data_IF_503309487616
#
_entry.id   IF_503309487616
#
_cell.length_a   1.000
_cell.length_b   1.000
_cell.length_c   1.000
_cell.angle_alpha   90.00
_cell.angle_beta   90.00
_cell.angle_gamma   90.00
#
_symmetry.space_group_name_H-M   'P 1'
#
loop_
_entity.id
_entity.type
_entity.pdbx_description
1 polymer ?
#
# COMPACT_ATOMS: atom_id res chain seq x y z
N UNK A 1 21.87 -9.41 78.38
CA UNK A 1 20.87 -8.40 78.10
C UNK A 1 21.16 -7.65 76.65
N UNK A 2 19.72 -8.01 76.10
CA UNK A 2 19.25 -6.72 75.14
C UNK A 2 19.98 -7.30 73.57
N UNK A 3 18.96 -7.50 72.52
CA UNK A 3 18.82 -7.47 71.14
C UNK A 3 19.51 -7.52 70.20
N UNK A 4 19.38 -8.61 69.23
CA UNK A 4 20.12 -8.82 67.63
C UNK A 4 18.71 -8.55 66.82
N UNK A 5 18.76 -7.56 66.50
CA UNK A 5 18.23 -6.93 65.36
C UNK A 5 18.53 -7.91 64.08
N UNK A 6 17.77 -8.60 63.39
CA UNK A 6 17.70 -8.77 61.78
C UNK A 6 17.47 -7.84 61.12
N UNK A 7 18.90 -7.82 59.84
CA UNK A 7 18.63 -7.07 58.87
C UNK A 7 17.71 -7.97 57.56
N UNK A 8 16.54 -7.79 57.35
CA UNK A 8 16.04 -7.73 56.00
C UNK A 8 16.75 -7.39 54.93
N UNK A 9 17.22 -7.83 53.61
CA UNK A 9 17.29 -7.46 52.52
C UNK A 9 16.10 -7.22 51.12
N UNK A 10 14.84 -6.17 51.72
CA UNK A 10 14.04 -6.03 50.69
C UNK A 10 14.96 -5.16 49.22
N UNK A 11 15.06 -6.78 48.26
CA UNK A 11 14.71 -6.61 47.12
C UNK A 11 13.82 -5.88 46.41
N UNK A 12 13.68 -4.23 46.19
CA UNK A 12 12.68 -3.42 44.93
C UNK A 12 13.42 -4.15 43.69
N UNK A 13 12.66 -5.09 43.26
CA UNK A 13 12.11 -5.54 42.04
C UNK A 13 11.50 -4.16 41.42
N UNK A 14 12.30 -3.39 40.84
CA UNK A 14 11.81 -2.10 40.14
C UNK A 14 11.35 -2.80 38.85
N UNK A 15 10.04 -2.54 38.11
CA UNK A 15 9.66 -3.09 36.74
C UNK A 15 10.55 -3.19 35.29
N UNK A 16 10.74 -3.97 35.02
CA UNK A 16 10.73 -4.60 33.57
C UNK A 16 9.59 -4.24 33.07
N UNK A 17 9.41 -2.85 32.09
CA UNK A 17 8.14 -2.28 31.86
C UNK A 17 8.60 -1.09 30.63
N UNK A 18 9.58 -2.03 29.82
CA UNK A 18 10.40 -1.17 28.47
C UNK A 18 9.18 -1.12 27.78
N UNK A 19 8.10 -0.24 27.46
CA UNK A 19 6.80 0.02 26.50
C UNK A 19 7.10 -0.93 25.28
N UNK A 20 6.64 -1.50 24.54
CA UNK A 20 6.42 -2.25 23.08
C UNK A 20 5.40 -0.89 23.09
N UNK A 21 6.08 -0.15 22.41
CA UNK A 21 5.69 1.20 21.80
C UNK A 21 5.10 0.50 20.32
N UNK A 22 3.54 0.96 19.61
CA UNK A 22 3.41 0.12 18.43
C UNK A 22 4.14 1.08 17.43
N UNK A 23 4.93 1.09 16.71
CA UNK A 23 5.68 1.93 15.91
C UNK A 23 4.36 1.55 14.57
N UNK A 24 4.07 3.04 13.86
CA UNK A 24 2.88 3.01 12.92
C UNK A 24 4.18 3.02 12.02
N UNK A 25 3.69 2.05 10.55
CA UNK A 25 4.02 2.15 9.69
C UNK A 25 2.85 2.44 8.48
N UNK A 26 3.61 2.27 7.41
CA UNK A 26 3.08 1.96 5.90
C UNK A 26 2.31 0.60 5.57
N UNK A 27 0.40 0.90 5.33
CA UNK A 27 -0.07 0.20 5.77
C UNK A 27 0.02 -0.52 7.04
N UNK A 28 -0.21 0.04 8.33
CA UNK A 28 0.79 0.00 9.01
C UNK A 28 0.44 -1.84 9.68
N UNK A 29 1.97 -2.12 9.80
CA UNK A 29 2.07 -3.47 10.15
C UNK A 29 0.91 -4.41 9.84
N UNK A 30 0.25 -4.78 10.73
CA UNK A 30 -1.21 -4.85 10.36
C UNK A 30 -1.85 -5.29 9.29
N UNK A 31 -1.89 -4.06 8.22
CA UNK A 31 -2.14 -4.30 7.11
C UNK A 31 -1.73 -4.96 6.01
N UNK A 32 -0.53 -4.82 5.68
CA UNK A 32 0.72 -5.74 5.28
C UNK A 32 0.61 -7.41 5.94
N UNK A 33 0.31 -7.47 7.08
CA UNK A 33 -0.09 -8.69 7.85
C UNK A 33 -1.19 -9.66 7.22
N UNK A 34 -2.10 -8.94 7.36
CA UNK A 34 -3.63 -9.43 6.74
C UNK A 34 -3.68 -9.71 5.60
N UNK A 35 -2.65 -8.81 4.52
CA UNK A 35 -2.57 -8.95 3.55
C UNK A 35 -1.50 -10.43 3.10
N UNK A 36 -1.09 -10.45 3.72
CA UNK A 36 0.21 -11.86 3.33
C UNK A 36 -0.98 -12.53 4.21
N UNK A 37 -1.18 -12.76 5.34
CA UNK A 37 -2.09 -13.87 5.65
C UNK A 37 -3.24 -14.63 4.57
N UNK A 38 -4.31 -12.89 3.91
CA UNK A 38 -5.01 -13.58 2.84
C UNK A 38 -4.66 -14.00 1.44
N UNK A 39 -3.11 -13.62 1.24
CA UNK A 39 -2.51 -14.30 0.07
C UNK A 39 -2.07 -15.93 0.24
N UNK A 40 -1.55 -16.25 1.33
CA UNK A 40 -1.48 -17.24 2.20
C UNK A 40 -2.27 -18.37 2.09
N UNK A 41 -3.57 -18.38 2.20
CA UNK A 41 -4.56 -18.33 2.39
C UNK A 41 -5.08 -18.99 0.86
N UNK A 42 -5.03 -18.49 0.33
CA UNK A 42 -5.04 -18.69 -1.75
C UNK A 42 -3.60 -18.97 -2.16
N UNK A 43 -2.71 -19.72 -1.58
CA UNK A 43 -1.84 -20.28 -2.19
C UNK A 43 -2.08 -21.54 -2.74
N UNK A 44 -1.21 -22.22 -3.91
CA UNK A 44 -1.73 -23.77 -4.12
C UNK A 44 -1.04 -24.54 -2.79
N UNK A 45 -1.01 -25.65 -2.73
CA UNK A 45 -0.63 -26.21 -1.64
C UNK A 45 0.97 -26.83 -1.89
N UNK A 46 1.31 -26.93 -3.22
CA UNK A 46 2.87 -26.96 -3.17
C UNK A 46 3.90 -25.67 -3.00
N UNK A 47 2.49 -24.29 -3.03
CA UNK A 47 3.60 -23.32 -3.42
C UNK A 47 4.47 -22.66 -2.14
N UNK A 48 3.28 -22.82 -0.70
CA UNK A 48 3.40 -22.33 -0.01
C UNK A 48 5.13 -22.97 0.91
N UNK A 49 5.48 -24.38 1.00
CA UNK A 49 6.86 -24.74 1.36
C UNK A 49 7.72 -24.49 0.19
N UNK A 50 7.68 -24.14 -0.95
CA UNK A 50 8.94 -23.36 -1.87
C UNK A 50 9.20 -22.07 -0.86
N UNK A 51 8.34 -21.20 -0.87
CA UNK A 51 8.55 -19.86 -0.35
C UNK A 51 8.97 -19.81 1.02
N UNK A 52 8.77 -20.88 1.72
CA UNK A 52 9.37 -21.38 3.50
C UNK A 52 10.90 -21.63 3.11
N UNK A 53 11.15 -22.24 2.05
CA UNK A 53 12.64 -22.76 2.27
C UNK A 53 13.37 -21.89 1.34
N UNK A 54 12.81 -20.81 0.70
CA UNK A 54 13.32 -19.59 0.46
C UNK A 54 13.54 -18.91 1.73
N UNK A 55 12.60 -18.80 2.57
CA UNK A 55 12.82 -17.83 4.08
C UNK A 55 13.62 -18.44 4.67
N UNK A 56 14.02 -19.38 5.26
CA UNK A 56 14.88 -20.53 5.82
C UNK A 56 15.00 -21.38 5.64
N UNK A 57 16.12 -21.08 4.47
CA UNK A 57 16.92 -22.28 3.52
C UNK A 57 17.67 -23.27 4.97
N UNK A 58 17.67 -24.44 4.26
CA UNK A 58 18.12 -25.53 5.70
C UNK A 58 19.65 -25.46 5.55
N UNK A 59 19.80 -25.50 6.95
CA UNK A 59 21.45 -25.31 7.28
C UNK A 59 22.42 -26.15 7.21
N UNK A 60 21.94 -27.55 6.33
CA UNK A 60 22.95 -28.82 5.63
C UNK A 60 21.69 -29.40 4.73
N UNK A 61 22.63 -29.63 3.17
CA UNK A 61 21.98 -30.47 2.58
C UNK A 61 22.67 -32.14 2.41
N UNK A 62 23.92 -31.82 2.99
CA UNK A 62 24.17 -32.90 3.38
C UNK A 62 23.81 -33.88 4.58
N UNK A 63 22.42 -33.37 5.33
CA UNK A 63 22.64 -34.63 6.14
C UNK A 63 20.79 -34.79 5.88
N UNK A 64 20.46 -34.36 4.97
CA UNK A 64 19.17 -35.02 4.40
C UNK A 64 18.97 -36.78 4.18
N UNK A 65 18.68 -37.42 5.01
CA UNK A 65 19.01 -38.97 5.20
C UNK A 65 17.10 -39.11 4.68
N UNK A 66 17.32 -40.15 3.20
CA UNK A 66 16.31 -39.50 2.24
C UNK A 66 14.86 -40.58 2.97
N UNK A 67 15.04 -40.89 4.07
CA UNK A 67 14.28 -41.83 4.78
C UNK A 67 13.28 -40.73 5.77
N UNK A 68 13.62 -39.55 5.97
CA UNK A 68 13.71 -38.70 7.29
C UNK A 68 12.70 -37.30 7.12
N UNK A 69 12.23 -37.40 5.89
CA UNK A 69 10.92 -36.46 5.65
C UNK A 69 10.23 -36.18 7.05
N UNK A 70 9.71 -36.77 7.97
CA UNK A 70 8.95 -36.91 8.72
C UNK A 70 9.38 -36.14 9.95
N UNK A 71 10.53 -35.87 10.10
CA UNK A 71 11.38 -34.91 11.06
C UNK A 71 11.61 -33.98 10.95
N UNK A 72 11.89 -33.53 9.30
CA UNK A 72 11.98 -32.28 9.00
C UNK A 72 10.52 -31.24 8.94
N UNK A 73 9.63 -31.49 9.52
CA UNK A 73 8.60 -30.64 9.78
C UNK A 73 7.86 -30.51 11.21
N UNK A 74 8.70 -30.92 12.00
CA UNK A 74 8.47 -31.19 13.50
C UNK A 74 9.68 -30.19 14.12
N UNK A 75 10.82 -29.34 13.61
CA UNK A 75 12.12 -28.97 13.82
C UNK A 75 11.65 -27.54 13.74
N UNK A 76 11.11 -27.24 12.45
CA UNK A 76 10.66 -25.76 11.86
C UNK A 76 9.79 -25.24 12.48
N UNK A 77 9.77 -24.16 13.04
CA UNK A 77 8.38 -23.32 13.27
C UNK A 77 7.31 -23.56 12.23
N UNK A 78 6.03 -23.28 11.98
CA UNK A 78 5.72 -23.08 10.80
C UNK A 78 5.80 -21.69 10.70
N UNK A 79 6.05 -21.84 9.06
CA UNK A 79 6.25 -20.77 7.98
C UNK A 79 5.22 -20.12 7.89
N UNK A 80 4.86 -18.48 7.94
CA UNK A 80 4.05 -17.68 7.48
C UNK A 80 4.79 -16.40 6.40
N UNK A 81 3.90 -15.81 5.45
CA UNK A 81 4.02 -14.93 5.00
C UNK A 81 3.99 -14.00 5.62
N UNK A 82 3.08 -13.40 6.46
CA UNK A 82 3.07 -12.29 7.68
C UNK A 82 4.26 -11.33 8.01
N UNK A 83 4.95 -12.38 8.72
CA UNK A 83 5.78 -11.70 9.78
C UNK A 83 6.60 -11.16 9.09
N UNK A 84 6.68 -11.04 7.37
CA UNK A 84 8.09 -10.21 6.35
C UNK A 84 7.42 -9.37 5.75
N UNK A 85 5.91 -9.50 6.28
CA UNK A 85 5.09 -8.40 5.32
C UNK A 85 5.48 -7.13 5.51
N UNK A 86 5.90 -6.36 6.43
CA UNK A 86 6.12 -5.10 7.07
C UNK A 86 7.81 -4.74 7.04
N UNK A 87 8.86 -6.24 6.65
CA UNK A 87 9.87 -5.90 6.35
C UNK A 87 10.60 -4.62 5.55
N UNK A 88 9.93 -4.38 4.16
CA UNK A 88 10.42 -3.38 3.63
C UNK A 88 10.74 -1.95 4.36
N UNK A 89 9.23 -1.59 4.98
CA UNK A 89 9.33 -0.46 5.92
C UNK A 89 10.33 -0.32 6.73
N UNK A 90 11.06 -1.29 7.43
CA UNK A 90 11.61 -1.19 8.66
C UNK A 90 13.37 -0.74 8.18
N UNK A 91 13.33 -1.73 6.61
CA UNK A 91 14.99 -1.50 6.05
C UNK A 91 14.55 -0.06 5.52
N UNK A 92 14.14 0.31 4.65
CA UNK A 92 14.01 1.45 3.87
C UNK A 92 14.89 2.73 4.97
N UNK A 93 14.86 2.60 6.32
CA UNK A 93 15.06 3.51 7.16
C UNK A 93 16.68 3.06 7.37
N UNK A 94 17.29 2.19 6.58
CA UNK A 94 18.50 1.81 7.02
C UNK A 94 19.84 2.39 5.85
N UNK A 95 20.89 2.79 6.03
CA UNK A 95 21.76 3.34 5.03
C UNK A 95 22.03 2.17 3.63
N UNK A 96 21.62 1.27 4.17
CA UNK A 96 21.80 -0.08 3.16
C UNK A 96 20.93 0.82 1.60
N UNK A 97 19.15 0.57 2.21
CA UNK A 97 18.04 0.55 1.64
C UNK A 97 17.33 1.79 1.58
N UNK A 98 18.29 3.01 2.18
CA UNK A 98 17.19 4.34 1.67
C UNK A 98 16.82 4.69 0.38
N UNK A 99 17.61 4.08 -0.88
CA UNK A 99 16.87 3.85 -1.90
C UNK A 99 16.00 3.09 -2.36
N UNK A 100 15.22 2.68 -1.46
CA UNK A 100 14.16 1.74 -1.67
C UNK A 100 12.88 2.38 -1.10
N UNK A 101 13.46 3.43 -0.51
CA UNK A 101 11.97 4.56 0.08
C UNK A 101 10.95 5.02 -0.95
N UNK A 102 11.35 5.42 -1.61
CA UNK A 102 10.79 5.92 -3.41
C UNK A 102 9.34 4.59 -3.90
N UNK A 103 10.04 3.31 -3.34
CA UNK A 103 9.44 2.43 -4.36
C UNK A 103 8.54 1.84 -3.42
N UNK A 104 7.72 2.41 -2.48
CA UNK A 104 6.83 2.15 -1.50
C UNK A 104 5.48 3.41 -2.50
N UNK A 105 5.62 3.60 -3.34
CA UNK A 105 4.55 4.85 -3.83
C UNK A 105 4.57 5.05 -5.16
N UNK A 106 3.63 5.45 -6.25
CA UNK A 106 3.69 6.24 -7.21
C UNK A 106 2.92 7.70 -7.34
N UNK A 107 3.41 8.89 -7.79
CA UNK A 107 2.17 9.72 -7.59
C UNK A 107 2.52 10.79 -9.13
N UNK A 108 1.54 10.73 -9.55
CA UNK A 108 1.26 11.91 -11.00
C UNK A 108 1.52 13.18 -10.52
N UNK A 109 2.34 14.02 -11.34
CA UNK A 109 2.36 15.57 -11.19
C UNK A 109 1.21 16.32 -11.52
N UNK A 110 0.45 16.18 -11.78
CA UNK A 110 -0.84 16.24 -12.69
C UNK A 110 -2.09 16.01 -11.45
N UNK A 111 -2.24 15.45 -10.60
CA UNK A 111 -3.30 14.89 -10.24
C UNK A 111 -3.44 15.45 -8.97
N UNK A 112 -4.98 15.88 -8.57
CA UNK A 112 -5.61 16.34 -8.36
C UNK A 112 -6.79 15.95 -8.13
N UNK A 113 -6.56 15.11 -6.70
CA UNK A 113 -7.95 14.55 -6.34
C UNK A 113 -8.74 15.45 -5.97
N UNK A 114 -10.03 15.14 -5.84
CA UNK A 114 -10.98 16.20 -5.36
C UNK A 114 -11.78 17.12 -6.94
N UNK A 115 -10.66 16.94 -8.20
CA UNK A 115 -10.79 17.78 -9.08
C UNK A 115 -10.88 16.81 -10.42
N UNK A 116 -9.72 16.29 -10.43
CA UNK A 116 -9.25 15.56 -11.61
C UNK A 116 -8.24 14.42 -10.91
N UNK A 117 -8.37 13.12 -11.30
CA UNK A 117 -7.86 12.32 -11.25
C UNK A 117 -7.05 11.39 -11.98
N UNK A 118 -6.10 11.77 -12.47
CA UNK A 118 -4.86 11.38 -13.28
C UNK A 118 -3.90 10.56 -13.29
N UNK A 119 -3.70 9.83 -13.63
CA UNK A 119 -2.44 8.43 -13.58
C UNK A 119 -2.03 8.13 -15.01
N UNK A 120 -1.04 8.63 -15.22
CA UNK A 120 -0.16 9.59 -15.05
C UNK A 120 0.05 10.65 -15.02
N UNK A 121 -1.05 11.28 -15.76
CA UNK A 121 -1.37 12.82 -16.58
C UNK A 121 0.09 13.18 -17.39
N UNK A 122 -0.10 14.18 -18.01
CA UNK A 122 0.43 14.72 -18.90
C UNK A 122 2.17 14.87 -18.79
N UNK A 123 2.52 15.78 -17.73
CA UNK A 123 3.98 15.47 -17.31
C UNK A 123 4.50 14.55 -16.42
N UNK A 124 3.50 13.47 -16.66
CA UNK A 124 4.45 12.07 -15.91
C UNK A 124 4.13 11.87 -14.19
N UNK A 125 5.27 10.98 -13.64
CA UNK A 125 5.54 10.66 -12.63
C UNK A 125 6.21 11.63 -11.47
N UNK A 126 6.01 11.99 -10.27
CA UNK A 126 7.10 12.54 -9.52
C UNK A 126 8.15 11.87 -9.41
N UNK A 127 9.65 12.14 -9.19
CA UNK A 127 10.27 11.67 -9.40
C UNK A 127 10.84 10.93 -10.32
N UNK A 128 11.67 10.13 -10.00
CA UNK A 128 12.53 9.23 -11.51
C UNK A 128 11.01 8.02 -11.58
N UNK A 129 10.92 7.76 -13.12
CA UNK A 129 9.80 7.14 -14.00
C UNK A 129 9.99 5.80 -13.60
N UNK A 130 11.30 4.97 -13.17
CA UNK A 130 11.33 3.39 -13.11
C UNK A 130 11.43 3.32 -11.21
N UNK A 131 11.26 4.44 -10.38
CA UNK A 131 11.86 4.38 -9.22
C UNK A 131 10.48 4.54 -8.25
N UNK A 132 9.26 3.65 -8.74
CA UNK A 132 8.12 3.86 -7.82
C UNK A 132 7.60 2.42 -7.73
N UNK A 133 6.91 2.01 -6.74
CA UNK A 133 5.45 0.81 -6.82
C UNK A 133 5.55 -0.15 -7.74
N UNK A 134 4.91 0.60 -9.11
CA UNK A 134 4.60 -0.24 -10.63
C UNK A 134 6.24 -0.82 -10.50
N UNK A 135 7.06 -0.36 -10.81
CA UNK A 135 8.50 -0.55 -11.12
C UNK A 135 8.81 -1.72 -10.13
N UNK A 136 8.74 -1.47 -9.21
CA UNK A 136 9.20 -2.40 -7.69
C UNK A 136 8.62 -3.38 -7.81
N UNK A 137 7.21 -3.80 -8.14
CA UNK A 137 6.43 -5.34 -8.24
C UNK A 137 7.10 -5.64 -9.41
N UNK A 138 6.75 -4.64 -10.43
CA UNK A 138 7.04 -6.11 -11.85
C UNK A 138 9.25 -6.44 -11.62
N UNK A 139 9.65 -5.61 -11.03
CA UNK A 139 11.02 -5.83 -11.27
C UNK A 139 11.41 -6.76 -9.55
N UNK A 140 10.62 -6.56 -8.77
CA UNK A 140 10.72 -7.70 -7.65
C UNK A 140 10.30 -9.15 -8.03
N UNK A 141 9.12 -9.04 -8.84
CA UNK A 141 8.49 -10.31 -9.68
C UNK A 141 9.60 -11.14 -10.49
N UNK A 142 10.35 -10.50 -11.19
CA UNK A 142 11.42 -10.73 -12.15
C UNK A 142 13.02 -11.19 -11.07
N UNK A 143 13.04 -10.24 -10.45
CA UNK A 143 14.55 -10.72 -9.10
C UNK A 143 13.93 -12.10 -8.73
N UNK A 144 12.72 -12.24 -7.78
CA UNK A 144 12.16 -13.30 -7.24
C UNK A 144 12.72 -15.10 -8.19
N UNK A 145 11.79 -14.63 -9.88
CA UNK A 145 11.57 -15.09 -10.76
C UNK A 145 13.07 -15.95 -10.85
N UNK A 146 14.42 -15.31 -11.32
CA UNK A 146 15.15 -15.44 -11.70
C UNK A 146 16.54 -15.88 -10.40
N UNK A 147 16.00 -15.75 -8.99
CA UNK A 147 16.84 -16.21 -8.27
C UNK A 147 16.68 -17.91 -7.62
N UNK A 148 14.97 -17.93 -8.07
CA UNK A 148 14.43 -19.70 -7.65
C UNK A 148 15.88 -20.38 -8.05
N UNK A 149 15.88 -21.53 -6.45
CA UNK A 149 16.89 -22.26 -6.95
C UNK A 149 18.39 -21.87 -7.39
N UNK A 150 18.77 -20.82 -6.81
CA UNK A 150 19.72 -20.44 -7.94
C UNK A 150 20.67 -19.57 -7.07
N UNK A 151 19.51 -18.72 -5.98
CA UNK A 151 20.31 -17.62 -4.89
C UNK A 151 19.29 -17.44 -4.03
N UNK A 152 18.92 -18.11 -3.38
CA UNK A 152 18.63 -17.88 -1.52
C UNK A 152 18.84 -16.51 -0.85
N UNK A 153 19.36 -15.97 -0.92
CA UNK A 153 19.29 -14.67 -0.46
C UNK A 153 19.07 -13.62 -1.33
N UNK A 154 18.98 -13.85 -2.72
CA UNK A 154 18.45 -12.92 -3.13
C UNK A 154 16.89 -13.08 -3.50
N UNK A 155 16.79 -14.29 -3.57
CA UNK A 155 14.97 -14.67 -3.98
C UNK A 155 14.44 -14.71 -2.65
N UNK A 156 15.17 -14.40 -0.93
CA UNK A 156 14.60 -14.27 0.35
C UNK A 156 14.04 -12.62 0.30
N UNK A 157 15.29 -11.74 -0.39
CA UNK A 157 15.20 -10.50 -0.24
C UNK A 157 13.99 -10.03 -1.12
N UNK A 158 14.06 -10.22 -2.57
CA UNK A 158 12.90 -10.24 -3.44
C UNK A 158 11.54 -10.59 -3.10
N UNK A 159 11.09 -11.87 -2.97
CA UNK A 159 9.62 -12.12 -2.11
C UNK A 159 9.45 -11.50 -1.29
N UNK A 160 10.37 -10.77 -0.22
CA UNK A 160 10.05 -10.11 1.12
C UNK A 160 9.85 -8.29 0.82
N UNK A 161 10.72 -8.19 -0.06
CA UNK A 161 9.82 -6.69 -1.38
C UNK A 161 8.22 -6.84 -1.75
N UNK A 162 8.12 -7.64 -2.61
CA UNK A 162 7.25 -8.85 -3.92
C UNK A 162 6.02 -8.50 -2.29
N UNK A 163 6.10 -8.90 -2.00
CA UNK A 163 5.12 -8.94 -0.29
C UNK A 163 4.68 -7.75 0.21
N UNK A 164 5.38 -7.27 0.05
CA UNK A 164 5.30 -5.45 1.03
C UNK A 164 4.64 -4.72 -0.11
N UNK A 165 5.06 -4.51 -1.36
CA UNK A 165 4.69 -3.37 -2.73
C UNK A 165 3.91 -4.08 -3.28
N UNK A 166 3.70 -5.47 -3.52
CA UNK A 166 1.69 -5.22 -3.87
C UNK A 166 0.75 -4.93 -2.88
N UNK A 167 0.74 -5.02 -1.23
CA UNK A 167 -0.11 -4.29 -0.65
C UNK A 167 0.10 -3.10 -0.72
N UNK A 168 1.32 -2.37 -0.78
CA UNK A 168 1.68 -0.51 -1.28
C UNK A 168 0.70 0.02 -2.08
N UNK A 169 1.04 -1.09 -3.38
CA UNK A 169 0.07 -0.69 -4.39
C UNK A 169 -1.27 -0.60 -4.35
N UNK A 170 -1.70 -1.32 -3.36
CA UNK A 170 -3.53 -1.26 -2.76
C UNK A 170 -3.83 -0.23 -2.19
N UNK A 171 -2.80 0.59 -1.35
CA UNK A 171 -3.43 2.12 -0.54
C UNK A 171 -3.08 2.79 -1.74
N UNK A 172 -4.61 3.29 -1.95
CA UNK A 172 -4.89 4.02 -2.31
C UNK A 172 -4.17 5.68 -2.71
N UNK A 173 -3.78 5.84 -1.39
CA UNK A 173 -2.96 7.38 -1.25
C UNK A 173 -1.76 7.28 -1.70
N UNK A 174 -1.34 6.04 -2.14
CA UNK A 174 0.50 5.39 -2.18
C UNK A 174 0.22 5.57 -3.69
N UNK A 175 -0.82 6.08 -4.25
CA UNK A 175 -1.11 6.40 -6.06
C UNK A 175 -1.18 7.65 -5.86
N UNK A 176 -1.17 8.30 -5.29
CA UNK A 176 -1.63 9.83 -5.30
C UNK A 176 -0.13 11.19 -5.04
N UNK A 177 -0.08 11.70 -5.60
CA UNK A 177 1.19 12.83 -5.24
C UNK A 177 0.44 13.98 -4.67
N UNK A 178 -0.53 14.32 -4.33
CA UNK A 178 -0.97 15.29 -3.88
C UNK A 178 -0.76 15.17 -2.36
N UNK A 179 -0.32 15.99 -1.54
CA UNK A 179 0.45 16.20 -0.41
C UNK A 179 1.10 15.43 0.19
N UNK A 180 1.83 14.78 -0.76
CA UNK A 180 2.65 13.59 -0.29
C UNK A 180 2.20 12.21 0.20
N UNK A 181 0.91 12.33 -0.81
CA UNK A 181 0.05 11.03 -0.38
C UNK A 181 -1.40 11.12 0.44
N UNK A 182 -1.34 12.42 1.12
CA UNK A 182 -2.26 12.90 2.05
C UNK A 182 -1.31 13.14 3.30
N UNK A 183 -0.01 12.81 3.09
CA UNK A 183 0.96 12.92 4.91
C UNK A 183 0.89 14.39 5.01
N UNK A 184 0.66 15.32 3.88
CA UNK A 184 0.80 16.85 4.54
C UNK A 184 -0.70 17.09 5.03
N UNK A 185 -1.76 16.19 4.62
CA UNK A 185 -3.19 16.75 4.83
C UNK A 185 -3.88 16.26 6.22
N UNK A 186 -3.31 17.12 7.14
CA UNK A 186 -3.66 17.02 8.61
C UNK A 186 -5.27 16.69 8.59
N UNK A 187 -5.80 16.11 9.25
CA UNK A 187 -7.07 15.50 9.65
C UNK A 187 -7.20 15.53 11.27
N UNK A 188 -8.59 15.42 12.08
CA UNK A 188 -9.14 14.39 13.05
C UNK A 188 -9.04 13.16 12.80
N UNK A 189 -9.29 11.99 13.49
CA UNK A 189 -9.87 10.67 13.35
C UNK A 189 -10.16 10.67 14.64
N UNK A 190 -11.24 10.11 15.28
CA UNK A 190 -11.56 9.61 16.53
C UNK A 190 -11.18 10.83 17.81
N UNK A 191 -11.45 11.55 17.37
CA UNK A 191 -10.94 12.96 17.91
C UNK A 191 -9.65 13.51 17.94
N UNK A 192 -8.42 12.89 17.35
CA UNK A 192 -7.33 13.04 17.43
C UNK A 192 -6.84 13.34 16.58
N UNK A 193 -5.92 14.59 16.77
CA UNK A 193 -5.16 14.99 15.23
C UNK A 193 -3.86 13.89 14.69
N UNK A 194 -4.42 13.85 13.60
CA UNK A 194 -3.56 12.95 12.76
C UNK A 194 -3.42 13.70 10.93
N UNK A 195 -2.81 12.55 10.33
CA UNK A 195 -3.35 13.09 8.42
C UNK A 195 -3.74 12.22 7.95
N UNK A 196 -4.15 12.38 6.69
CA UNK A 196 -5.13 11.42 5.67
C UNK A 196 -4.48 10.08 5.38
N UNK A 197 -2.95 10.13 5.35
CA UNK A 197 -2.55 9.05 5.25
C UNK A 197 -2.51 8.02 6.02
N UNK A 198 -2.42 8.57 6.95
CA UNK A 198 -2.43 7.72 8.58
C UNK A 198 -3.39 7.06 8.80
N UNK A 199 -4.65 7.85 8.49
CA UNK A 199 -5.62 7.74 8.73
C UNK A 199 -6.63 6.15 7.68
N UNK A 200 -5.75 5.87 6.74
CA UNK A 200 -6.25 5.22 5.66
C UNK A 200 -4.72 3.73 5.70
N UNK A 201 -3.83 4.17 5.90
CA UNK A 201 -2.86 3.28 6.43
C UNK A 201 -3.13 2.36 7.63
N UNK A 202 -3.41 2.68 8.71
CA UNK A 202 -3.69 2.38 10.09
C UNK A 202 -4.71 2.22 10.51
N UNK A 203 -5.38 4.05 10.98
CA UNK A 203 -6.42 4.05 12.01
C UNK A 203 -7.94 3.06 11.45
N UNK A 204 -8.09 3.09 9.93
CA UNK A 204 -8.97 2.74 9.53
C UNK A 204 -9.31 0.88 9.91
N UNK A 205 -7.87 0.01 10.03
CA UNK A 205 -8.06 -1.24 10.29
C UNK A 205 -7.83 -1.06 11.47
N UNK A 206 -7.32 -0.65 12.12
CA UNK A 206 -7.19 -0.55 13.70
C UNK A 206 -8.69 -0.17 14.38
N UNK A 207 -9.23 0.47 13.84
CA UNK A 207 -10.75 0.63 14.17
C UNK A 207 -11.94 -0.41 13.34
N UNK A 208 -11.59 -0.91 12.79
CA UNK A 208 -12.17 -2.06 11.72
C UNK A 208 -11.66 -3.56 12.89
N UNK A 209 -10.26 -3.75 13.30
CA UNK A 209 -10.17 -4.59 14.05
C UNK A 209 -10.87 -4.68 15.45
N UNK A 210 -10.64 -3.47 15.98
CA UNK A 210 -11.43 -3.03 17.42
C UNK A 210 -12.93 -3.27 17.25
N UNK A 211 -13.77 -3.51 16.29
CA UNK A 211 -15.21 -3.50 16.11
C UNK A 211 -15.74 -4.72 15.52
N UNK A 212 -14.80 -5.57 15.37
CA UNK A 212 -14.77 -6.91 14.71
C UNK A 212 -15.78 -8.07 15.92
N UNK A 213 -16.93 -8.14 15.20
CA UNK A 213 -17.89 -9.06 15.96
C UNK A 213 -17.42 -10.39 16.60
N UNK A 214 -17.57 -10.61 18.07
CA UNK A 214 -17.59 -11.56 18.83
C UNK A 214 -17.18 -12.94 18.23
N UNK A 215 -18.33 -13.47 17.21
CA UNK A 215 -17.93 -14.75 16.92
C UNK A 215 -17.16 -15.02 15.89
N UNK A 216 -16.04 -13.68 15.35
CA UNK A 216 -14.77 -14.27 14.75
C UNK A 216 -13.72 -14.34 16.00
N UNK A 217 -13.55 -14.06 16.87
CA UNK A 217 -12.85 -14.32 17.69
C UNK A 217 -12.67 -15.74 18.11
N UNK A 218 -13.10 -17.57 17.78
CA UNK A 218 -13.03 -18.22 17.59
C UNK A 218 -13.38 -19.29 16.60
N UNK A 219 -12.18 -20.02 16.36
CA UNK A 219 -12.36 -21.16 14.59
C UNK A 219 -13.27 -20.80 14.32
N UNK A 220 -13.66 -21.19 13.01
CA UNK A 220 -14.94 -21.06 12.42
C UNK A 220 -14.35 -22.56 11.83
N UNK A 221 -15.74 -23.78 12.53
CA UNK A 221 -15.90 -24.89 12.21
C UNK A 221 -15.60 -25.17 10.63
N UNK A 222 -16.29 -24.18 9.85
CA UNK A 222 -16.55 -25.20 8.21
C UNK A 222 -15.52 -24.15 7.98
N UNK A 223 -14.85 -23.51 8.07
CA UNK A 223 -13.46 -23.26 7.29
C UNK A 223 -11.96 -23.65 7.67
N UNK A 224 -11.75 -24.99 8.11
CA UNK A 224 -10.18 -25.10 8.08
C UNK A 224 -9.47 -24.87 7.49
N UNK A 225 -9.62 -24.17 6.31
CA UNK A 225 -8.65 -24.54 5.26
C UNK A 225 -8.24 -23.00 5.76
N UNK A 226 -9.26 -22.44 6.74
CA UNK A 226 -8.58 -20.52 6.36
C UNK A 226 -7.58 -20.80 8.12
N UNK A 227 -8.28 -21.69 9.10
CA UNK A 227 -7.99 -21.70 10.36
C UNK A 227 -6.13 -22.25 10.27
N UNK A 228 -6.02 -23.38 9.23
CA UNK A 228 -4.18 -23.43 9.33
C UNK A 228 -3.31 -22.41 9.24
N UNK A 229 -3.67 -21.44 8.45
CA UNK A 229 -2.89 -20.06 8.20
C UNK A 229 -2.75 -19.23 9.20
N UNK A 230 -3.86 -19.33 9.86
CA UNK A 230 -3.82 -18.54 11.27
C UNK A 230 -2.95 -18.42 12.16
N UNK A 231 -2.42 -17.30 12.61
CA UNK A 231 -1.19 -17.42 14.06
C UNK A 231 -1.97 -17.23 15.23
N UNK A 232 -2.84 -16.93 15.60
CA UNK A 232 -2.95 -16.43 16.54
C UNK A 232 -2.82 -14.95 16.56
N UNK A 233 -2.86 -14.42 15.88
CA UNK A 233 -2.56 -12.90 15.69
C UNK A 233 -3.49 -12.17 15.95
N UNK A 234 -3.42 -10.47 16.50
CA UNK A 234 -4.68 -9.30 16.80
C UNK A 234 -6.16 -9.51 15.55
N UNK A 235 -5.13 -9.46 14.56
CA UNK A 235 -5.83 -9.54 13.05
C UNK A 235 -6.79 -10.77 12.88
N UNK A 236 -6.70 -12.06 13.50
CA UNK A 236 -6.73 -13.07 12.91
C UNK A 236 -8.55 -12.84 13.07
N UNK A 237 -9.47 -12.52 13.80
CA UNK A 237 -10.45 -12.95 13.99
C UNK A 237 -11.43 -11.32 12.69
N UNK A 238 -10.31 -10.48 12.01
CA UNK A 238 -10.21 -9.99 10.86
C UNK A 238 -10.43 -10.56 9.85
N UNK A 239 -9.30 -10.82 9.58
CA UNK A 239 -8.75 -12.38 8.64
C UNK A 239 -10.16 -13.07 8.45
N UNK A 240 -10.67 -14.03 9.54
CA UNK A 240 -11.69 -15.05 9.66
C UNK A 240 -13.23 -14.37 9.04
N UNK A 241 -12.93 -13.10 9.55
CA UNK A 241 -14.38 -11.99 8.88
C UNK A 241 -14.52 -12.19 7.30
N UNK A 242 -12.79 -11.09 6.70
CA UNK A 242 -13.19 -11.43 5.19
C UNK A 242 -13.19 -12.41 4.75
N UNK A 243 -12.69 -14.02 5.23
CA UNK A 243 -12.57 -14.87 4.71
C UNK A 243 -14.04 -15.65 4.68
N UNK A 244 -15.19 -15.25 5.70
CA UNK A 244 -16.38 -15.81 5.87
C UNK A 244 -17.43 -15.14 5.15
N UNK A 245 -17.59 -13.77 5.30
CA UNK A 245 -18.23 -12.95 4.95
C UNK A 245 -18.11 -12.41 3.78
N UNK A 246 -16.61 -12.02 2.74
CA UNK A 246 -16.04 -11.66 2.00
C UNK A 246 -16.35 -12.67 0.48
N UNK A 247 -15.45 -13.91 1.18
CA UNK A 247 -15.60 -14.87 0.10
C UNK A 247 -16.23 -15.76 0.31
N UNK A 248 -16.98 -16.03 1.24
CA UNK A 248 -18.29 -16.76 1.69
C UNK A 248 -17.37 -18.57 2.55
N UNK A 249 -16.25 -18.80 2.83
CA UNK A 249 -15.47 -19.56 3.22
C UNK A 249 -16.59 -20.14 4.69
N UNK A 250 -16.57 -21.52 4.11
CA UNK A 250 -17.12 -21.97 5.43
C UNK A 250 -18.88 -22.11 5.09
N UNK A 251 -19.42 -20.87 4.38
CA UNK A 251 -20.54 -20.91 3.64
C UNK A 251 -21.06 -22.53 2.89
N UNK A 252 -22.01 -22.90 3.23
CA UNK A 252 -22.44 -24.05 2.29
C UNK A 252 -22.99 -23.24 0.71
N UNK A 253 -23.36 -23.89 -0.11
CA UNK A 253 -24.01 -23.33 -1.42
C UNK A 253 -25.03 -22.95 -1.81
N UNK A 254 -25.94 -23.17 -0.51
CA UNK A 254 -27.04 -22.32 -0.50
C UNK A 254 -27.19 -21.35 0.39
N UNK A 255 -26.39 -20.62 0.87
CA UNK A 255 -26.20 -19.53 1.49
C UNK A 255 -25.70 -18.00 0.51
N UNK A 256 -25.06 -18.73 -0.83
CA UNK A 256 -24.67 -17.28 -1.75
C UNK A 256 -23.42 -17.23 -1.65
N UNK A 257 -22.82 -16.17 -2.90
CA UNK A 257 -21.36 -16.02 -2.58
C UNK A 257 -20.62 -14.89 -1.72
N UNK A 258 -19.73 -14.87 -0.73
CA UNK A 258 -19.07 -13.93 0.27
C UNK A 258 -19.67 -12.24 -0.45
N UNK A 259 -19.58 -11.38 0.38
CA UNK A 259 -19.35 -10.11 -0.29
C UNK A 259 -19.01 -9.95 -1.60
N UNK A 260 -17.76 -10.91 -2.45
CA UNK A 260 -16.78 -10.09 -3.16
C UNK A 260 -17.18 -11.11 -4.24
N UNK A 261 -18.33 -11.29 -5.24
CA UNK A 261 -19.05 -11.48 -6.13
C UNK A 261 -17.92 -11.18 -7.80
N UNK A 262 -17.76 -12.30 -8.41
CA UNK A 262 -17.22 -11.71 -9.89
C UNK A 262 -16.28 -11.29 -10.18
N UNK A 263 -15.20 -10.78 -9.39
CA UNK A 263 -14.24 -10.10 -8.99
C UNK A 263 -12.97 -10.37 -9.59
N UNK A 264 -12.72 -10.08 -11.36
CA UNK A 264 -11.71 -10.02 -11.95
C UNK A 264 -10.50 -9.60 -11.80
N UNK A 265 -9.76 -9.48 -10.32
CA UNK A 265 -8.97 -9.03 -9.19
C UNK A 265 -7.88 -9.07 -10.24
N UNK A 266 -7.85 -10.51 -10.80
CA UNK A 266 -6.33 -11.57 -11.59
C UNK A 266 -6.22 -10.96 -12.56
N UNK A 267 -7.66 -10.43 -13.57
CA UNK A 267 -7.51 -10.44 -14.48
C UNK A 267 -6.50 -8.79 -15.12
N UNK A 268 -6.18 -9.11 -16.65
CA UNK A 268 -5.00 -8.15 -17.36
C UNK A 268 -6.06 -7.29 -18.30
N UNK A 269 -5.66 -6.45 -18.83
CA UNK A 269 -6.54 -5.67 -19.81
C UNK A 269 -5.59 -6.95 -21.06
N UNK A 270 -6.38 -7.22 -21.96
CA UNK A 270 -5.64 -8.14 -23.59
C UNK A 270 -5.08 -6.99 -24.34
N UNK A 271 -4.16 -7.58 -25.14
CA UNK A 271 -3.53 -6.90 -26.28
C UNK A 271 -4.07 -6.12 -27.24
N UNK A 272 -5.43 -6.54 -27.36
CA UNK A 272 -6.47 -5.92 -28.12
C UNK A 272 -6.72 -4.64 -27.46
N UNK A 273 -7.37 -4.60 -26.17
CA UNK A 273 -7.71 -3.76 -25.33
C UNK A 273 -6.75 -2.78 -24.93
N UNK A 274 -5.19 -3.08 -24.78
CA UNK A 274 -4.29 -2.37 -24.59
C UNK A 274 -3.48 -1.42 -26.16
N UNK A 275 -4.49 -2.32 -27.10
CA UNK A 275 -3.99 -1.92 -28.31
C UNK A 275 -5.30 -0.63 -28.98
N UNK A 276 -6.27 -0.77 -28.78
CA UNK A 276 -7.20 0.12 -28.49
C UNK A 276 -7.58 1.44 -27.51
N UNK A 277 -6.58 1.51 -26.31
CA UNK A 277 -6.42 2.05 -25.35
C UNK A 277 -5.44 3.42 -26.05
N UNK A 278 -4.41 2.58 -26.83
CA UNK A 278 -2.94 3.01 -27.16
C UNK A 278 -3.69 4.33 -28.70
N UNK A 279 -4.63 3.32 -29.31
CA UNK A 279 -5.22 4.13 -30.88
C UNK A 279 -6.23 5.45 -30.43
N UNK A 280 -7.12 5.59 -29.36
CA UNK A 280 -8.02 6.58 -28.75
C UNK A 280 -7.40 7.37 -28.43
N UNK A 281 -5.98 7.08 -27.66
CA UNK A 281 -5.26 8.34 -27.06
C UNK A 281 -4.64 8.55 -28.32
N UNK A 282 -4.00 8.52 -29.43
CA UNK A 282 -3.79 8.66 -30.44
C UNK A 282 -4.93 9.76 -31.11
N UNK A 283 -6.30 9.36 -31.31
CA UNK A 283 -7.16 10.17 -32.03
C UNK A 283 -7.47 11.55 -31.30
N UNK A 284 -7.24 11.31 -29.58
CA UNK A 284 -7.55 12.94 -29.06
C UNK A 284 -6.29 13.62 -29.11
N UNK A 285 -4.70 12.89 -29.47
CA UNK A 285 -4.17 14.24 -29.47
C UNK A 285 -3.71 14.65 -30.78
N UNK A 286 -4.23 13.68 -32.33
CA UNK A 286 -4.69 14.52 -33.01
C UNK A 286 -5.83 15.44 -33.41
N UNK A 287 -6.43 15.35 -32.67
CA UNK A 287 -7.43 16.03 -32.38
C UNK A 287 -6.97 17.55 -31.82
N UNK A 288 -6.51 17.49 -30.99
CA UNK A 288 -5.31 18.55 -30.54
C UNK A 288 -4.70 18.89 -31.56
N UNK A 289 -3.55 18.32 -32.24
CA UNK A 289 -2.76 18.95 -33.39
C UNK A 289 -3.85 19.26 -33.77
N UNK A 290 -4.88 19.36 -34.36
CA UNK A 290 -5.46 19.58 -35.78
C UNK A 290 -5.98 20.67 -35.11
N UNK A 291 -7.00 20.84 -34.38
CA UNK A 291 -7.46 22.01 -33.37
C UNK A 291 -6.48 23.52 -32.93
N UNK A 292 -4.67 22.94 -32.76
CA UNK A 292 -3.56 23.84 -32.67
C UNK A 292 -3.67 24.65 -33.99
N UNK A 293 -3.01 23.41 -34.93
CA UNK A 293 -3.23 23.86 -36.81
C UNK A 293 -4.10 24.81 -37.15
N UNK A 294 -5.62 24.13 -37.02
CA UNK A 294 -6.55 25.51 -37.06
C UNK A 294 -6.73 26.88 -36.50
N UNK A 295 -5.79 26.58 -35.30
CA UNK A 295 -6.00 27.92 -34.61
C UNK A 295 -4.49 28.92 -35.03
N UNK A 296 -3.39 28.22 -35.08
CA UNK A 296 -2.22 28.80 -35.82
C UNK A 296 -2.32 29.27 -37.28
N UNK A 297 -3.39 28.24 -37.99
CA UNK A 297 -3.81 28.99 -39.58
C UNK A 297 -4.65 30.19 -39.01
N UNK A 298 -5.59 30.39 -38.51
CA UNK A 298 -6.44 31.45 -38.02
C UNK A 298 -5.63 32.42 -37.38
N UNK A 299 -4.51 32.32 -36.70
CA UNK A 299 -4.32 33.57 -36.10
C UNK A 299 -2.13 34.16 -37.20
N UNK A 300 -1.94 33.14 -38.44
CA UNK A 300 -1.45 33.20 -39.48
C UNK A 300 -2.17 34.33 -40.19
N UNK A 301 -3.69 33.50 -40.14
CA UNK A 301 -4.29 34.71 -40.94
C UNK A 301 -5.18 36.69 -40.27
N UNK A 302 -4.45 36.27 -39.63
CA UNK A 302 -4.44 37.97 -38.56
C UNK A 302 -3.35 38.20 -37.95
N UNK A 303 -2.40 39.15 -38.77
CA UNK A 303 -1.20 39.80 -38.95
C UNK A 303 -1.15 39.79 -37.62
N UNK A 304 0.54 40.15 -36.68
CA UNK A 304 1.26 40.64 -36.10
C UNK A 304 2.85 39.73 -36.27
N UNK A 305 3.45 40.36 -36.88
CA UNK A 305 4.35 41.61 -35.99
C UNK A 305 5.87 40.55 -35.67
N UNK A 306 7.25 40.78 -36.41
CA UNK A 306 8.49 40.24 -35.97
C UNK A 306 9.18 40.31 -34.22
N UNK A 307 8.91 38.82 -33.65
CA UNK A 307 9.77 38.92 -32.41
C UNK A 307 10.19 37.71 -32.32
N UNK A 308 10.71 36.95 -33.23
CA UNK A 308 10.88 35.36 -33.30
C UNK A 308 11.95 35.17 -31.91
N UNK A 309 11.79 34.48 -30.66
CA UNK A 309 12.39 34.53 -29.76
C UNK A 309 12.07 32.45 -30.30
N UNK A 310 13.29 31.73 -30.04
CA UNK A 310 13.06 30.16 -30.39
C UNK A 310 11.73 29.56 -29.23
N UNK A 311 10.87 29.61 -30.02
CA UNK A 311 9.89 28.81 -30.16
C UNK A 311 10.02 26.65 -30.33
N UNK A 312 10.15 26.10 -29.52
CA UNK A 312 10.87 24.91 -29.87
C UNK A 312 9.55 24.34 -30.61
N UNK A 313 10.46 23.61 -32.11
CA UNK A 313 9.72 23.33 -33.19
C UNK A 313 8.49 22.81 -32.14
N UNK A 314 7.05 22.41 -32.92
CA UNK A 314 5.90 21.95 -32.33
C UNK A 314 5.76 20.52 -32.50
N UNK A 315 7.05 20.30 -33.52
CA UNK A 315 7.13 18.45 -33.16
C UNK A 315 8.37 18.20 -32.35
N UNK A 316 9.13 18.95 -31.56
CA UNK A 316 9.93 18.64 -30.32
C UNK A 316 8.80 18.79 -28.71
N UNK A 317 7.90 19.61 -29.07
CA UNK A 317 7.14 19.18 -27.92
C UNK A 317 5.85 18.60 -27.49
N UNK A 318 5.75 18.01 -29.05
CA UNK A 318 4.65 17.23 -29.58
C UNK A 318 5.56 15.72 -29.23
N UNK A 319 6.97 15.13 -29.54
CA UNK A 319 7.45 14.17 -29.01
C UNK A 319 7.85 14.28 -27.47
N UNK A 320 8.23 15.12 -27.21
CA UNK A 320 8.04 14.98 -25.36
C UNK A 320 7.27 14.40 -24.67
N UNK A 321 6.11 15.02 -25.53
CA UNK A 321 4.33 14.44 -24.59
C UNK A 321 4.19 13.16 -25.43
N UNK A 322 4.36 12.62 -26.09
CA UNK A 322 4.23 11.67 -26.61
C UNK A 322 5.44 10.29 -25.95
N UNK A 323 6.34 10.41 -25.71
CA UNK A 323 7.52 9.80 -24.64
C UNK A 323 7.52 10.01 -23.30
N UNK A 324 6.78 10.61 -22.41
CA UNK A 324 5.90 11.03 -21.29
C UNK A 324 4.68 9.94 -20.84
N UNK A 325 3.80 10.01 -22.03
CA UNK A 325 2.48 9.27 -22.05
C UNK A 325 2.01 7.88 -22.37
N UNK A 326 3.02 7.87 -23.44
CA UNK A 326 3.00 6.47 -24.46
C UNK A 326 3.16 4.89 -23.89
N UNK A 327 4.03 4.90 -22.64
CA UNK A 327 5.16 3.77 -22.14
C UNK A 327 4.40 3.55 -21.08
N UNK A 328 3.54 4.00 -20.11
CA UNK A 328 3.46 3.28 -18.89
C UNK A 328 3.04 2.17 -18.56
N UNK A 329 2.04 1.70 -20.42
CA UNK A 329 1.79 0.55 -19.61
C UNK A 329 3.22 -0.94 -19.94
N UNK A 330 4.06 -0.66 -19.77
CA UNK A 330 5.61 -1.46 -20.33
C UNK A 330 5.73 -2.02 -18.69
N UNK A 331 5.02 -1.75 -17.38
CA UNK A 331 5.30 -2.44 -16.44
C UNK A 331 4.23 -3.75 -16.72
N UNK A 332 3.21 -3.81 -17.37
CA UNK A 332 2.11 -4.65 -17.76
C UNK A 332 2.82 -5.85 -18.79
N UNK A 333 2.32 -7.27 -18.20
CA UNK A 333 2.63 -8.23 -19.24
C UNK A 333 1.55 -9.19 -19.39
N UNK A 334 1.33 -9.98 -19.88
CA UNK A 334 0.54 -11.27 -19.65
C UNK A 334 0.69 -11.46 -18.26
N UNK A 335 -0.95 -11.71 -17.55
CA UNK A 335 -1.00 -12.35 -16.07
C UNK A 335 -0.28 -10.89 -14.74
N UNK A 336 0.30 -9.98 -14.95
CA UNK A 336 0.83 -9.31 -14.19
C UNK A 336 0.66 -7.79 -14.48
N UNK A 337 0.17 -7.03 -13.99
CA UNK A 337 -0.04 -5.56 -14.99
C UNK A 337 -0.65 -4.91 -13.70
N UNK A 338 0.59 -4.32 -12.91
CA UNK A 338 0.62 -3.75 -12.00
C UNK A 338 0.17 -2.00 -12.31
N UNK A 339 0.43 -1.20 -13.68
CA UNK A 339 -0.62 -0.11 -13.49
C UNK A 339 -1.68 -0.78 -13.59
N UNK A 340 -2.21 -1.18 -14.78
CA UNK A 340 -3.97 -1.77 -14.58
C UNK A 340 -4.47 -1.46 -13.57
N UNK A 341 -4.11 -2.49 -12.32
CA UNK A 341 -4.52 -2.64 -11.33
C UNK A 341 -4.38 -1.34 -10.27
N UNK A 342 -3.10 -0.71 -10.51
CA UNK A 342 -3.04 0.83 -10.08
C UNK A 342 -4.09 2.11 -9.99
N UNK A 343 -3.99 2.09 -11.66
CA UNK A 343 -5.28 2.91 -11.91
C UNK A 343 -6.30 3.14 -11.50
N UNK A 344 -6.99 1.42 -11.55
CA UNK A 344 -8.55 1.56 -11.19
C UNK A 344 -8.61 1.83 -8.92
N UNK A 345 -7.08 1.43 -8.55
CA UNK A 345 -7.33 1.80 -7.01
C UNK A 345 -7.14 3.34 -6.83
N UNK A 346 -5.90 3.70 -7.91
CA UNK A 346 -5.97 5.48 -7.58
C UNK A 346 -7.37 6.07 -8.28
N UNK A 347 -8.20 5.34 -8.89
CA UNK A 347 -9.66 6.47 -9.20
C UNK A 347 -10.62 6.46 -8.01
N UNK A 348 -9.92 5.58 -6.95
CA UNK A 348 -10.87 5.79 -5.76
C UNK A 348 -10.64 7.01 -5.05
N UNK A 349 -9.75 7.63 -5.34
CA UNK A 349 -9.44 9.15 -4.38
C UNK A 349 -10.19 9.90 -5.18
N UNK A 350 -10.46 10.44 -6.58
CA UNK A 350 -11.83 10.78 -6.87
C UNK A 350 -13.28 10.21 -6.82
N UNK A 351 -13.65 9.11 -6.99
CA UNK A 351 -14.86 8.36 -7.67
C UNK A 351 -15.47 7.97 -6.06
N UNK A 352 -14.22 8.40 -4.72
CA UNK A 352 -14.69 7.70 -3.29
C UNK A 352 -14.46 8.23 -2.57
N UNK A 353 -14.35 9.61 -2.44
CA UNK A 353 -13.62 10.37 -1.60
C UNK A 353 -12.60 9.78 -0.58
N UNK A 354 -11.32 9.06 -0.98
CA UNK A 354 -10.75 8.52 0.03
C UNK A 354 -9.79 9.71 0.28
N UNK A 355 -9.96 11.19 -0.99
CA UNK A 355 -9.40 12.54 -0.64
C UNK A 355 -10.81 12.61 -0.58
N UNK A 356 -11.24 13.30 0.91
CA UNK A 356 -12.37 14.36 0.95
C UNK A 356 -12.61 15.91 0.34
N UNK A 357 -13.09 16.38 -0.92
CA UNK A 357 -13.01 17.34 -1.45
C UNK A 357 -12.74 18.68 -0.16
N UNK A 358 -13.70 18.21 0.93
CA UNK A 358 -13.62 19.17 1.66
C UNK A 358 -11.65 19.93 2.41
N UNK A 359 -10.67 18.71 2.24
CA UNK A 359 -9.59 19.22 2.23
C UNK A 359 -8.93 20.64 1.26
N UNK A 360 -9.46 20.40 -0.40
CA UNK A 360 -9.04 21.40 -0.93
C UNK A 360 -9.93 22.41 -0.93
N UNK A 361 -11.36 22.47 -0.73
CA UNK A 361 -12.41 23.56 -0.55
C UNK A 361 -11.50 24.96 0.18
N UNK A 362 -10.05 24.48 1.53
CA UNK A 362 -10.05 25.47 2.70
C UNK A 362 -8.77 24.82 2.68
N UNK A 363 -8.04 25.33 1.90
CA UNK A 363 -6.23 25.17 1.87
C UNK A 363 -5.61 26.19 2.93
N UNK A 364 -6.70 27.28 3.35
CA UNK A 364 -5.71 28.48 3.81
C UNK A 364 -6.68 29.39 4.71
N UNK A 365 -7.77 28.68 5.86
CA UNK A 365 -8.30 29.21 6.84
C UNK A 365 -7.73 28.95 8.34
N UNK A 366 -6.57 27.62 7.99
CA UNK A 366 -6.26 26.87 8.82
C UNK A 366 -5.13 27.19 9.16
N UNK A 367 -3.82 27.86 8.38
CA UNK A 367 -2.68 28.34 8.44
C UNK A 367 -1.97 29.51 8.70
N UNK A 368 -3.21 30.82 8.57
CA UNK A 368 -3.00 31.76 8.67
C UNK A 368 -3.10 31.71 10.61
N UNK A 369 -3.90 31.41 10.95
CA UNK A 369 -4.08 31.86 12.97
C UNK A 369 -3.15 31.09 13.89
N UNK A 370 -2.32 29.56 13.01
CA UNK A 370 -1.11 28.78 13.64
C UNK A 370 0.23 29.56 13.38
N UNK A 371 0.46 30.49 12.39
CA UNK A 371 1.52 31.46 11.94
C UNK A 371 1.36 32.78 12.72
N UNK A 372 0.46 32.74 13.43
CA UNK A 372 0.79 34.13 14.52
C UNK A 372 0.78 33.81 15.36
N UNK A 373 0.75 32.29 16.07
CA UNK A 373 0.63 32.14 17.45
C UNK A 373 2.10 31.75 18.02
N UNK A 374 2.50 31.16 17.10
CA UNK A 374 4.01 31.00 17.06
C UNK A 374 4.95 31.58 16.35
N UNK A 375 5.60 32.03 16.49
CA UNK A 375 7.18 32.87 15.44
C UNK A 375 8.04 32.03 15.37
N UNK A 376 8.19 31.32 14.29
CA UNK A 376 9.00 30.94 13.72
C UNK A 376 9.74 31.71 12.45
N UNK A 377 10.45 32.24 12.49
CA UNK A 377 11.19 32.35 11.06
C UNK A 377 12.01 31.91 10.98
N UNK A 378 11.47 31.54 8.62
CA UNK A 378 12.29 30.74 8.67
C UNK A 378 13.52 31.58 7.89
N UNK A 379 15.05 30.65 8.17
CA UNK A 379 16.13 31.32 7.42
C UNK A 379 16.42 29.56 6.89
N UNK A 380 16.36 29.86 4.93
CA UNK A 380 16.90 28.50 4.35
C UNK A 380 18.16 28.74 4.79
N UNK A 381 18.51 26.79 5.03
CA UNK A 381 19.63 26.33 4.82
C UNK A 381 19.34 24.68 5.13
N UNK A 382 19.72 24.11 4.00
CA UNK A 382 19.33 22.37 3.71
C UNK A 382 20.31 21.50 4.40
N UNK A 383 20.01 20.95 5.52
CA UNK A 383 20.52 19.82 6.45
C UNK A 383 19.81 19.30 7.45
N UNK A 384 19.95 17.83 7.62
CA UNK A 384 19.84 16.64 8.12
C UNK A 384 18.11 16.70 8.35
N UNK A 385 17.52 15.79 8.06
CA UNK A 385 15.97 15.15 9.03
C UNK A 385 16.56 14.34 10.18
N UNK A 386 16.62 14.82 11.25
CA UNK A 386 16.54 14.68 12.76
C UNK A 386 15.07 15.30 13.55
N UNK A 387 14.62 14.29 13.27
CA UNK A 387 13.49 15.17 14.87
C UNK A 387 12.28 15.85 14.23
N UNK A 388 11.26 15.05 13.52
CA UNK A 388 9.94 15.06 13.94
C UNK A 388 8.80 13.88 14.40
N UNK A 389 9.39 13.60 15.31
CA UNK A 389 8.76 12.65 15.49
C UNK A 389 7.92 12.74 17.16
N UNK A 390 8.07 13.68 17.90
CA UNK A 390 7.98 14.29 19.02
C UNK A 390 6.88 15.75 19.69
N UNK A 391 6.34 15.66 18.45
CA UNK A 391 5.32 16.92 18.24
C UNK A 391 3.67 15.92 19.31
N UNK A 392 4.03 15.03 19.60
CA UNK A 392 2.96 14.57 20.00
C UNK A 392 2.41 14.27 22.13
N UNK A 393 3.58 15.69 22.25
CA UNK A 393 3.71 15.02 23.65
C UNK A 393 3.54 16.12 24.54
N UNK A 394 3.21 17.36 24.05
CA UNK A 394 3.34 19.26 24.69
C UNK A 394 2.08 19.81 24.17
N UNK A 395 0.77 18.98 24.56
CA UNK A 395 -0.35 19.62 25.11
C UNK A 395 -1.84 19.04 25.59
N UNK A 396 -1.28 18.52 26.93
CA UNK A 396 -2.38 17.90 27.43
C UNK A 396 -2.12 17.77 28.96
N UNK A 397 -2.62 19.12 29.66
CA UNK A 397 -2.10 19.58 30.66
C UNK A 397 -3.88 20.50 31.08
N UNK A 398 -5.17 19.47 30.71
CA UNK A 398 -6.24 19.57 30.97
C UNK A 398 -7.31 18.61 30.49
N UNK A 399 -6.57 17.19 31.04
CA UNK A 399 -7.81 16.47 31.16
C UNK A 399 -9.16 16.32 32.11
N UNK A 400 -10.25 16.64 32.05
CA UNK A 400 -10.83 16.02 33.00
C UNK A 400 -11.50 14.97 32.34
N UNK A 401 -11.29 13.86 33.17
CA UNK A 401 -12.10 12.39 33.43
C UNK A 401 -12.75 12.03 32.66
N UNK A 402 -13.26 10.82 32.18
CA UNK A 402 -14.08 10.20 31.02
C UNK A 402 -14.43 10.50 29.77
N UNK A 403 -13.99 11.47 29.17
CA UNK A 403 -14.59 11.93 27.86
C UNK A 403 -13.28 11.16 26.81
N UNK A 404 -14.63 10.75 25.59
CA UNK A 404 -13.76 11.05 24.31
C UNK A 404 -12.76 12.02 23.55
N UNK A 405 -11.52 11.74 23.35
CA UNK A 405 -10.75 12.40 22.32
C UNK A 405 -11.98 13.59 22.04
N UNK A 406 -11.59 15.27 21.71
CA UNK A 406 -12.76 15.62 21.09
C UNK A 406 -11.75 16.33 20.14
N UNK A 407 -12.37 16.57 18.73
CA UNK A 407 -12.04 16.93 17.58
C UNK A 407 -10.89 18.37 17.47
N UNK A 408 -10.17 18.45 16.55
CA UNK A 408 -10.05 19.60 16.57
C UNK A 408 -10.95 20.84 16.00
N UNK A 409 -11.15 21.34 16.24
CA UNK A 409 -12.20 22.52 16.45
C UNK A 409 -12.01 23.31 14.58
N UNK A 410 -10.93 23.44 13.87
CA UNK A 410 -10.58 23.88 12.95
C UNK A 410 -10.23 22.73 11.67
N UNK A 411 -9.92 21.57 12.58
CA UNK A 411 -8.95 19.97 11.49
C UNK A 411 -10.54 18.93 10.94
N UNK A 412 -10.42 18.76 10.06
CA UNK A 412 -12.01 18.24 8.94
C UNK A 412 -11.06 16.82 10.12
N UNK A 413 -12.70 16.33 10.88
CA UNK A 413 -12.76 14.64 11.56
C UNK A 413 -13.76 13.83 10.39
N UNK A 414 -12.88 12.95 10.29
CA UNK A 414 -12.89 12.03 9.45
C UNK A 414 -13.48 10.49 10.01
N UNK A 415 -13.85 10.46 11.47
CA UNK A 415 -14.33 9.13 11.90
C UNK A 415 -15.95 9.96 12.20
N UNK A 416 -16.54 9.57 11.17
CA UNK A 416 -17.99 10.33 11.04
C UNK A 416 -18.64 9.12 9.98
N UNK A 417 -20.23 9.07 10.50
CA UNK A 417 -20.82 8.25 9.13
C UNK A 417 -20.75 8.85 7.80
N UNK A 418 -20.66 10.11 7.50
CA UNK A 418 -20.45 10.58 6.31
C UNK A 418 -18.96 9.95 5.65
N UNK A 419 -17.82 9.98 6.16
CA UNK A 419 -17.04 9.44 5.99
C UNK A 419 -16.31 8.16 6.14
N UNK A 420 -16.37 7.26 7.32
CA UNK A 420 -15.58 6.45 7.97
C UNK A 420 -16.83 5.66 7.72
N UNK A 421 -17.85 5.83 8.37
CA UNK A 421 -19.07 5.10 8.07
C UNK A 421 -19.29 4.39 6.72
N UNK A 422 -19.35 5.16 5.51
CA UNK A 422 -19.36 5.52 4.59
C UNK A 422 -18.45 4.31 3.69
N UNK A 423 -16.84 5.12 3.67
CA UNK A 423 -16.34 3.22 3.89
C UNK A 423 -16.28 1.98 4.54
N UNK A 424 -16.71 1.88 5.50
CA UNK A 424 -16.85 0.55 6.69
C UNK A 424 -18.42 0.26 5.73
N UNK A 425 -19.20 0.70 5.27
CA UNK A 425 -20.99 0.40 4.78
C UNK A 425 -19.72 -0.48 3.42
N UNK A 426 -19.15 0.21 2.94
CA UNK A 426 -18.98 -0.40 1.30
C UNK A 426 -18.05 -1.71 1.45
N UNK A 427 -17.72 -1.89 2.70
CA UNK A 427 -16.20 -3.07 2.65
C UNK A 427 -15.15 -2.30 2.08
N UNK A 428 -14.99 -1.17 1.77
CA UNK A 428 -13.62 -0.90 1.01
C UNK A 428 -12.73 -1.40 1.46
N UNK A 429 -12.11 -1.43 2.56
CA UNK A 429 -10.48 -1.38 2.76
C UNK A 429 -10.94 -2.84 3.26
N UNK A 430 -11.64 -3.35 3.70
CA UNK A 430 -11.61 -4.88 3.47
C UNK A 430 -11.46 -5.73 2.05
N UNK A 431 -12.25 -5.15 1.00
CA UNK A 431 -11.91 -5.52 -0.15
C UNK A 431 -10.73 -4.87 -0.85
N UNK A 432 -10.02 -3.71 -0.32
CA UNK A 432 -8.63 -3.70 -0.68
C UNK A 432 -7.41 -4.47 -0.31
N UNK A 433 -7.62 -4.61 0.80
CA UNK A 433 -7.02 -5.98 1.57
C UNK A 433 -7.44 -7.39 0.93
N UNK A 434 -8.79 -8.01 0.69
CA UNK A 434 -8.65 -9.06 0.14
C UNK A 434 -8.25 -9.07 -1.80
N UNK A 435 -8.66 -7.71 -2.56
CA UNK A 435 -7.92 -8.11 -3.68
C UNK A 435 -6.39 -7.75 -3.82
N UNK A 436 -5.53 -7.33 -2.69
CA UNK A 436 -4.25 -7.40 -2.92
C UNK A 436 -3.74 -8.79 -2.43
N UNK A 437 -4.08 -9.38 -1.28
CA UNK A 437 -3.65 -10.85 -0.85
C UNK A 437 -4.41 -12.14 -2.31
N UNK A 438 -5.24 -11.64 -2.70
CA UNK A 438 -5.26 -12.69 -3.87
C UNK A 438 -4.12 -12.13 -5.17
N UNK A 439 -4.01 -10.88 -5.78
CA UNK A 439 -2.69 -10.71 -7.01
C UNK A 439 -1.85 -10.88 -6.14
N UNK A 440 -1.28 -11.05 -4.66
CA UNK A 440 -0.61 -11.65 -4.58
C UNK A 440 0.10 -12.98 -4.33
N UNK A 441 -1.36 -13.58 -3.93
CA UNK A 441 -1.45 -14.83 -4.22
C UNK A 441 -1.13 -15.22 -5.96
N UNK A 442 -1.69 -14.97 -6.67
CA UNK A 442 -1.92 -15.08 -8.15
C UNK A 442 -0.21 -15.10 -8.66
N UNK A 443 0.55 -13.86 -8.07
CA UNK A 443 1.42 -13.94 -8.84
C UNK A 443 2.59 -15.03 -8.17
N UNK A 444 2.56 -15.12 -6.76
CA UNK A 444 3.35 -16.30 -6.11
C UNK A 444 3.23 -18.08 -6.76
N UNK A 445 1.90 -17.71 -6.78
CA UNK A 445 1.03 -19.48 -7.86
C UNK A 445 1.73 -19.29 -9.02
N UNK A 446 2.05 -18.41 -9.67
CA UNK A 446 1.90 -18.21 -11.27
C UNK A 446 3.93 -18.57 -11.23
N UNK A 447 4.35 -17.96 -10.42
CA UNK A 447 6.23 -18.05 -9.98
C UNK A 447 6.34 -19.35 -9.85
N UNK A 448 5.63 -19.74 -9.05
CA UNK A 448 6.17 -21.15 -8.63
C UNK A 448 5.67 -22.77 -8.73
N UNK A 449 4.30 -22.37 -9.10
CA UNK A 449 3.35 -23.38 -9.29
C UNK A 449 3.79 -23.92 -11.16
N UNK A 450 3.70 -22.99 -11.61
CA UNK A 450 4.96 -22.59 -13.12
C UNK A 450 3.89 -23.35 -14.33
N UNK A 451 2.11 -23.00 -13.61
CA UNK A 451 1.34 -23.23 -14.90
C UNK A 451 1.40 -22.96 -16.28
N UNK A 452 1.70 -24.29 -16.85
CA UNK A 452 1.45 -23.80 -18.36
C UNK A 452 0.31 -23.18 -19.24
N UNK A 453 -0.73 -23.14 -18.18
CA UNK A 453 -2.03 -22.10 -18.60
C UNK A 453 -1.57 -20.58 -18.16
N UNK A 454 -0.30 -20.16 -17.87
CA UNK A 454 0.14 -18.47 -18.00
C UNK A 454 1.49 -18.92 -18.80
N UNK A 455 1.51 -18.14 -20.14
CA UNK A 455 2.42 -18.08 -20.55
C UNK A 455 3.41 -16.54 -19.86
N UNK A 456 3.55 -16.88 -19.00
CA UNK A 456 4.74 -15.85 -18.30
C UNK A 456 6.02 -16.02 -19.19
N UNK A 457 6.59 -17.00 -19.98
CA UNK A 457 7.68 -17.49 -20.37
C UNK A 457 7.83 -17.10 -22.43
N UNK A 458 7.44 -16.24 -22.82
CA UNK A 458 7.90 -16.35 -24.10
C UNK A 458 7.43 -14.13 -24.61
N UNK A 459 7.15 -13.60 -23.94
CA UNK A 459 7.46 -12.22 -24.48
C UNK A 459 7.52 -11.45 -22.82
N UNK A 460 8.51 -11.94 -22.03
CA UNK A 460 9.28 -10.75 -20.90
C UNK A 460 10.48 -9.88 -21.60
#
# INVERSE_FOLDING_TARGET
MLIASSLYPCVAVACLGLAYLPSAYAWGAAGHEIIATIAQIHLEPDVLPVLCDILDPPSNPSSQDPNDSAHLSASRPPCHLAPIAAWADKVRRTPGYGNTAPLHYVGALDDSPSSSCVFPGSRGWAGRRDNNVLAAVTNKTRALFGALGSDAEEAAEALKFLVHFVGDMHMPLHLTGKERGGNGARVTFDGRVTNLHTVWDSLLIAHALRIVPSNYTLPLEDAAGVEVHLRGAIYDPYVRRIMHEGFGAGVGPSEGAGRFEDDRWLSCPTEEERAAARRAKRSAVWDVIVSMLRFIRGWLGLGYGDNAGTMPSLGQVLERWWHTTGDEERWDSDGLCPYAWAREIHELNCAFPVWPPELDEHPSALLSELAEEHGCSCSDEAHDEHHLNTAAEHDDMHANSSGTPRPHPDLLELDTPRYAGRIRKRWLVERLLAMAGIRLAGILNALVAGDESAHLSTSL
#
